data_IF_767217154201
#
_entry.id   IF_767217154201
#
_cell.length_a   1.000
_cell.length_b   1.000
_cell.length_c   1.000
_cell.angle_alpha   90.00
_cell.angle_beta   90.00
_cell.angle_gamma   90.00
#
_symmetry.space_group_name_H-M   'P 1'
#
loop_
_entity.id
_entity.type
_entity.pdbx_description
1 polymer ?
#
# COMPACT_ATOMS: atom_id res chain seq x y z
N UNK A 1 26.59 1.86 2.33
CA UNK A 1 25.26 1.94 0.78
C UNK A 1 25.82 2.28 0.35
N UNK A 2 25.45 1.81 -1.01
CA UNK A 2 26.24 2.80 -2.12
C UNK A 2 25.25 3.70 -2.51
N UNK A 3 25.83 5.00 -3.42
CA UNK A 3 25.30 5.96 -3.40
C UNK A 3 24.33 6.27 -4.08
N UNK A 4 23.61 5.20 -5.21
CA UNK A 4 22.66 4.75 -6.03
C UNK A 4 21.43 4.81 -5.29
N UNK A 5 21.69 4.16 -3.69
CA UNK A 5 20.45 3.69 -3.30
C UNK A 5 20.27 4.73 -2.35
N UNK A 6 20.85 5.80 -1.72
CA UNK A 6 20.76 6.84 -1.59
C UNK A 6 20.14 8.09 -2.37
N UNK A 7 20.33 7.64 -3.68
CA UNK A 7 19.54 8.93 -4.67
C UNK A 7 18.21 7.91 -4.93
N UNK A 8 18.12 7.19 -5.32
CA UNK A 8 16.93 5.93 -5.10
C UNK A 8 15.95 6.31 -3.81
N UNK A 9 16.36 6.39 -2.81
CA UNK A 9 15.85 6.57 -1.82
C UNK A 9 15.15 8.53 -1.68
N UNK A 10 15.95 9.10 -1.87
CA UNK A 10 15.92 10.27 -2.55
C UNK A 10 14.97 11.01 -3.44
N UNK A 11 15.38 10.36 -4.52
CA UNK A 11 13.47 10.54 -5.40
C UNK A 11 12.91 10.13 -5.44
N UNK A 12 12.30 9.02 -4.69
CA UNK A 12 11.56 8.52 -3.86
C UNK A 12 10.98 9.42 -3.09
N UNK A 13 11.62 9.96 -2.19
CA UNK A 13 11.02 11.00 -1.14
C UNK A 13 10.42 12.61 -2.17
N UNK A 14 11.12 13.06 -2.40
CA UNK A 14 10.63 13.85 -4.01
C UNK A 14 9.27 13.75 -4.53
N UNK A 15 9.09 12.19 -4.84
CA UNK A 15 7.73 11.87 -5.72
C UNK A 15 6.65 11.51 -4.49
N UNK A 16 6.86 11.47 -3.36
CA UNK A 16 5.71 11.83 -2.51
C UNK A 16 5.44 12.97 -2.13
N UNK A 17 6.39 14.15 -2.13
CA UNK A 17 5.93 15.37 -2.08
C UNK A 17 5.42 16.32 -2.86
N UNK A 18 5.69 15.88 -4.27
CA UNK A 18 5.18 15.75 -5.62
C UNK A 18 3.99 15.85 -5.66
N UNK A 19 3.76 14.16 -5.23
CA UNK A 19 2.12 13.66 -5.02
C UNK A 19 1.24 14.21 -4.36
N UNK A 20 1.71 14.44 -2.71
CA UNK A 20 1.09 14.76 -1.74
C UNK A 20 0.47 16.53 -2.06
N UNK A 21 1.69 17.37 -2.02
CA UNK A 21 1.29 18.82 -2.36
C UNK A 21 0.67 19.37 -3.42
N UNK A 22 0.46 18.78 -4.34
CA UNK A 22 -0.08 18.63 -5.50
C UNK A 22 -1.88 18.32 -5.61
N UNK A 23 -1.70 16.95 -4.86
CA UNK A 23 -3.25 16.79 -4.32
C UNK A 23 -3.65 17.64 -2.92
N UNK A 24 -2.83 18.30 -2.02
CA UNK A 24 -3.03 19.10 -1.46
C UNK A 24 -3.70 20.59 -2.12
N UNK A 25 -2.97 20.91 -2.87
CA UNK A 25 -3.11 22.27 -3.76
C UNK A 25 -4.19 22.41 -4.87
N UNK A 26 -4.67 21.04 -5.37
CA UNK A 26 -6.01 20.81 -6.24
C UNK A 26 -6.98 21.01 -5.17
N UNK A 27 -7.00 20.19 -4.14
CA UNK A 27 -8.08 20.25 -3.31
C UNK A 27 -8.31 21.47 -2.73
N UNK A 28 -7.45 22.79 -2.28
CA UNK A 28 -8.05 23.81 -1.99
C UNK A 28 -8.67 24.15 -3.50
N UNK A 29 -8.14 24.40 -4.50
CA UNK A 29 -8.81 25.01 -6.00
C UNK A 29 -10.58 23.92 -5.97
N UNK A 30 -10.54 23.14 -5.58
CA UNK A 30 -11.55 22.71 -5.75
C UNK A 30 -12.68 22.89 -4.74
N UNK A 31 -12.42 23.51 -3.70
CA UNK A 31 -12.74 24.00 -2.51
C UNK A 31 -13.42 25.96 -2.33
N UNK A 32 -12.55 26.57 -3.66
CA UNK A 32 -12.44 27.51 -4.02
C UNK A 32 -13.67 27.83 -4.74
N UNK A 33 -13.53 26.63 -5.66
CA UNK A 33 -13.89 27.20 -7.47
C UNK A 33 -15.86 26.27 -7.03
N UNK A 34 -16.40 25.70 -5.82
CA UNK A 34 -17.45 25.02 -6.30
C UNK A 34 -18.48 25.02 -4.78
N UNK A 35 -19.13 26.10 -4.50
CA UNK A 35 -20.10 25.84 -4.13
C UNK A 35 -21.42 25.36 -5.00
N UNK A 36 -21.79 25.22 -6.04
CA UNK A 36 -22.15 25.36 -6.79
C UNK A 36 -22.55 24.21 -8.17
N UNK A 37 -21.77 23.15 -8.04
CA UNK A 37 -22.10 21.91 -8.51
C UNK A 37 -22.47 20.37 -7.33
N UNK A 38 -23.39 21.20 -6.73
CA UNK A 38 -24.11 19.90 -6.10
C UNK A 38 -25.33 19.30 -7.56
N UNK A 39 -24.51 18.04 -7.85
CA UNK A 39 -25.04 17.28 -8.60
C UNK A 39 -26.67 16.86 -8.07
N UNK A 40 -27.61 17.31 -8.65
CA UNK A 40 -28.72 16.63 -8.68
C UNK A 40 -28.80 15.21 -8.97
N UNK A 41 -28.73 14.47 -7.61
CA UNK A 41 -29.12 12.80 -8.27
C UNK A 41 -30.37 13.04 -8.20
N UNK A 42 -31.01 12.53 -9.19
CA UNK A 42 -32.23 12.13 -8.70
C UNK A 42 -32.51 10.51 -8.39
N UNK A 43 -33.53 11.06 -6.79
CA UNK A 43 -34.13 10.74 -6.26
C UNK A 43 -34.19 8.95 -6.29
N UNK A 44 -34.46 8.58 -7.40
CA UNK A 44 -34.82 7.88 -8.24
C UNK A 44 -34.13 6.52 -8.41
N UNK A 45 -33.03 6.45 -8.65
CA UNK A 45 -32.21 5.70 -8.94
C UNK A 45 -31.11 5.34 -7.71
N UNK A 46 -30.37 3.99 -6.99
CA UNK A 46 -29.83 4.03 -6.08
C UNK A 46 -28.20 3.65 -6.79
N UNK A 47 -27.74 4.63 -6.41
CA UNK A 47 -26.18 4.51 -6.91
C UNK A 47 -25.52 3.41 -6.50
N UNK A 48 -24.80 3.15 -7.38
CA UNK A 48 -23.96 1.69 -7.68
C UNK A 48 -22.51 2.04 -6.77
N UNK A 49 -21.85 0.83 -6.23
CA UNK A 49 -21.03 1.46 -5.05
C UNK A 49 -19.20 1.79 -5.67
N UNK A 50 -19.45 1.64 -6.72
CA UNK A 50 -18.24 2.74 -7.60
C UNK A 50 -18.65 4.15 -7.40
N UNK A 51 -20.17 4.32 -7.86
CA UNK A 51 -20.24 6.04 -7.80
C UNK A 51 -20.06 6.25 -6.31
N UNK A 52 -20.14 5.32 -5.29
CA UNK A 52 -20.44 5.97 -4.09
C UNK A 52 -18.79 6.18 -3.52
N UNK A 53 -17.80 4.91 -4.09
CA UNK A 53 -16.48 5.13 -4.42
C UNK A 53 -15.93 6.13 -4.72
N UNK A 54 -16.31 7.19 -5.77
CA UNK A 54 -15.56 7.73 -6.88
C UNK A 54 -16.19 9.44 -5.88
N UNK A 55 -17.27 9.15 -5.30
CA UNK A 55 -18.15 10.23 -4.86
C UNK A 55 -16.99 10.78 -3.32
N UNK A 56 -16.95 9.72 -3.01
CA UNK A 56 -16.27 9.88 -1.44
C UNK A 56 -14.80 10.22 -1.73
N UNK A 57 -13.79 9.70 -2.72
CA UNK A 57 -12.36 9.99 -3.37
C UNK A 57 -12.34 12.00 -3.94
N UNK A 58 -13.79 12.05 -4.13
CA UNK A 58 -14.05 13.80 -4.69
C UNK A 58 -14.17 14.63 -2.91
N UNK A 59 -15.10 13.83 -2.46
CA UNK A 59 -15.44 14.80 -1.28
C UNK A 59 -14.64 14.71 0.11
N UNK A 60 -13.80 13.64 0.09
CA UNK A 60 -13.17 13.78 1.18
C UNK A 60 -11.88 13.48 0.95
N UNK A 61 -11.19 14.97 1.55
CA UNK A 61 -9.60 14.84 0.97
C UNK A 61 -8.61 13.91 1.77
N UNK A 62 -9.10 13.59 3.18
CA UNK A 62 -8.58 12.44 3.90
C UNK A 62 -7.94 11.54 3.24
N UNK A 63 -9.30 10.81 2.49
CA UNK A 63 -8.81 9.33 2.37
C UNK A 63 -8.44 9.19 0.97
N UNK A 64 -8.58 10.31 0.06
CA UNK A 64 -7.69 10.59 -1.23
C UNK A 64 -5.59 10.68 -1.09
N UNK A 65 -6.02 11.96 0.08
CA UNK A 65 -4.33 11.61 0.64
C UNK A 65 -3.94 10.37 0.92
N UNK A 66 -4.70 9.70 2.15
CA UNK A 66 -4.24 8.09 2.18
C UNK A 66 -3.97 7.43 0.58
N UNK A 67 -4.95 7.30 -0.12
CA UNK A 67 -5.10 6.73 -1.45
C UNK A 67 -3.45 7.23 -2.01
N UNK A 68 -3.30 8.49 -2.34
CA UNK A 68 -1.78 8.90 -2.77
C UNK A 68 -0.67 8.19 -1.92
N UNK A 69 -0.39 8.36 -0.59
CA UNK A 69 0.36 7.14 -0.20
C UNK A 69 0.64 6.08 0.02
N UNK A 70 -1.15 5.22 -0.48
CA UNK A 70 -0.71 3.70 -1.11
C UNK A 70 0.09 3.92 -2.32
N UNK A 71 -0.69 4.72 -3.65
CA UNK A 71 0.11 4.24 -4.71
C UNK A 71 1.88 5.17 -5.18
N UNK A 72 2.10 5.67 -4.08
CA UNK A 72 3.90 5.69 -3.62
C UNK A 72 4.45 4.15 -3.23
N UNK A 73 3.88 4.33 -2.11
CA UNK A 73 4.24 3.03 -1.79
C UNK A 73 4.24 2.12 -3.04
N UNK A 74 3.17 1.75 -3.22
CA UNK A 74 2.78 0.68 -4.28
C UNK A 74 3.64 0.94 -5.51
N UNK A 75 4.16 1.86 -6.19
CA UNK A 75 5.15 2.12 -7.23
C UNK A 75 6.50 2.36 -6.73
N UNK A 76 7.20 2.55 -5.71
CA UNK A 76 7.69 1.85 -4.76
C UNK A 76 8.30 0.59 -4.79
N UNK A 77 7.24 -0.29 -5.02
CA UNK A 77 7.74 -1.38 -5.08
C UNK A 77 8.26 -2.36 -5.88
N UNK A 78 7.41 -1.34 -7.33
CA UNK A 78 7.48 -2.42 -8.69
C UNK A 78 8.49 -2.67 -8.83
N UNK A 79 9.75 -1.89 -8.64
CA UNK A 79 11.27 -2.58 -8.62
C UNK A 79 11.83 -3.67 -8.20
N UNK A 80 11.11 -3.92 -7.02
CA UNK A 80 11.65 -4.98 -5.88
C UNK A 80 10.70 -6.50 -6.33
N UNK A 81 9.76 -6.19 -7.16
CA UNK A 81 9.02 -7.47 -7.35
C UNK A 81 9.54 -8.01 -8.57
N UNK A 82 10.42 -7.56 -9.48
CA UNK A 82 11.23 -8.07 -10.30
C UNK A 82 12.86 -9.10 -10.20
N UNK A 83 13.37 -8.46 -8.85
CA UNK A 83 14.69 -8.63 -8.37
C UNK A 83 14.47 -9.91 -6.88
N UNK A 84 13.50 -10.43 -7.30
CA UNK A 84 13.71 -12.03 -6.22
C UNK A 84 14.58 -12.80 -6.96
N UNK A 85 15.25 -13.68 -6.20
CA UNK A 85 16.67 -14.56 -6.54
C UNK A 85 16.25 -15.47 -7.62
N UNK A 86 16.83 -15.77 -8.76
CA UNK A 86 16.51 -16.63 -9.93
C UNK A 86 15.83 -18.04 -9.26
N UNK A 87 15.95 -18.70 -8.08
CA UNK A 87 15.15 -19.77 -7.53
C UNK A 87 13.92 -19.58 -7.41
N UNK A 88 13.05 -17.90 -7.05
CA UNK A 88 11.89 -17.78 -7.16
C UNK A 88 11.18 -17.60 -8.14
N UNK A 89 11.52 -17.76 -9.36
CA UNK A 89 11.02 -17.62 -11.05
C UNK A 89 10.27 -18.71 -11.03
N UNK A 90 8.79 -18.24 -10.68
CA UNK A 90 7.11 -19.06 -11.10
C UNK A 90 7.32 -19.71 -12.53
N UNK A 91 8.10 -18.72 -13.47
CA UNK A 91 7.97 -19.20 -15.58
C UNK A 91 8.53 -20.19 -15.49
N UNK A 92 9.32 -21.20 -14.29
CA UNK A 92 9.92 -22.71 -14.49
C UNK A 92 8.93 -23.43 -13.54
N UNK A 93 7.95 -23.18 -13.63
CA UNK A 93 6.92 -23.61 -12.44
C UNK A 93 5.57 -24.18 -12.98
N UNK A 94 4.99 -22.91 -14.11
CA UNK A 94 4.16 -22.81 -14.64
C UNK A 94 3.88 -23.67 -16.10
N UNK A 95 4.28 -24.43 -15.99
CA UNK A 95 3.83 -25.87 -17.17
C UNK A 95 2.34 -26.12 -17.22
N UNK A 96 1.84 -25.55 -18.62
CA UNK A 96 0.48 -25.98 -18.79
C UNK A 96 -0.63 -25.59 -18.30
N UNK A 97 -1.03 -24.29 -17.24
CA UNK A 97 -2.19 -23.94 -16.12
C UNK A 97 -2.95 -25.12 -15.35
N UNK A 98 -2.29 -26.35 -15.10
CA UNK A 98 -2.67 -27.85 -14.05
C UNK A 98 -2.03 -27.14 -12.83
N UNK A 99 -3.02 -26.74 -11.65
CA UNK A 99 -2.35 -26.66 -10.36
C UNK A 99 -2.92 -28.55 -9.67
N UNK A 100 -1.74 -28.11 -8.38
CA UNK A 100 -1.27 -29.62 -7.84
C UNK A 100 -1.24 -30.53 -8.97
N UNK A 101 -0.04 -30.69 -9.46
CA UNK A 101 0.58 -31.87 -10.72
C UNK A 101 0.79 -32.65 -10.15
N UNK A 102 1.57 -32.59 -8.79
CA UNK A 102 2.24 -33.87 -8.31
C UNK A 102 0.87 -34.90 -7.54
N UNK A 103 0.11 -33.98 -6.83
CA UNK A 103 -0.94 -34.85 -6.32
C UNK A 103 -1.88 -35.29 -7.51
N UNK A 104 -1.98 -34.84 -8.29
CA UNK A 104 -2.85 -35.19 -9.71
C UNK A 104 -2.32 -36.58 -9.84
N UNK A 105 -0.94 -36.56 -10.19
CA UNK A 105 -0.07 -37.97 -10.44
C UNK A 105 -0.41 -38.58 -9.29
N UNK A 106 0.02 -38.85 -8.25
CA UNK A 106 -0.34 -39.15 -7.21
C UNK A 106 -1.63 -40.25 -6.89
N UNK A 107 -2.67 -39.24 -7.23
CA UNK A 107 -4.45 -39.85 -7.89
C UNK A 107 -4.29 -40.89 -8.71
N UNK A 108 -3.93 -40.67 -9.85
CA UNK A 108 -3.61 -41.60 -11.39
C UNK A 108 -3.00 -42.50 -10.80
N UNK A 109 -2.00 -42.58 -10.17
CA UNK A 109 -1.29 -44.37 -10.07
C UNK A 109 -1.89 -44.88 -8.73
N UNK A 110 -2.57 -44.14 -8.07
CA UNK A 110 -3.07 -44.97 -6.63
C UNK A 110 -4.25 -45.48 -7.32
N UNK A 111 -5.29 -45.36 -7.80
CA UNK A 111 -5.95 -45.50 -9.17
C UNK A 111 -6.26 -46.87 -10.20
N UNK A 112 -4.80 -47.28 -10.63
CA UNK A 112 -4.61 -48.23 -11.06
C UNK A 112 -3.84 -49.07 -10.34
N UNK A 113 -3.48 -48.77 -9.02
CA UNK A 113 -2.94 -49.97 -8.04
C UNK A 113 -3.74 -50.11 -7.00
N UNK A 114 -4.60 -50.71 -7.19
CA UNK A 114 -5.53 -51.18 -6.11
C UNK A 114 -4.87 -51.36 -4.47
N UNK A 115 -4.82 -50.24 -3.89
CA UNK A 115 -3.85 -50.31 -2.50
C UNK A 115 -4.20 -48.99 -2.11
N UNK A 116 -3.37 -48.94 -0.63
CA UNK A 116 -3.62 -48.58 0.53
C UNK A 116 -4.40 -47.16 0.93
N UNK A 117 -5.48 -46.70 1.82
CA UNK A 117 -5.36 -45.33 2.13
C UNK A 117 -4.08 -44.53 1.90
N UNK A 118 -4.59 -43.37 0.92
CA UNK A 118 -3.56 -42.22 0.76
C UNK A 118 -3.49 -41.36 1.67
N UNK A 119 -2.42 -40.90 2.44
CA UNK A 119 -1.92 -39.72 2.97
C UNK A 119 -2.23 -38.18 2.38
N UNK A 120 -2.60 -38.31 1.05
CA UNK A 120 -3.04 -37.09 0.22
C UNK A 120 -4.32 -36.71 -0.05
N UNK A 121 -5.21 -35.57 -0.05
CA UNK A 121 -6.29 -35.46 -0.63
C UNK A 121 -7.03 -36.09 -1.65
N UNK A 122 -7.86 -36.39 -1.89
CA UNK A 122 -8.87 -37.20 -2.77
C UNK A 122 -9.26 -36.54 -4.17
N UNK A 123 -9.19 -35.20 -3.79
CA UNK A 123 -9.70 -34.02 -5.02
C UNK A 123 -9.03 -33.09 -5.34
N UNK A 124 -8.86 -32.46 -5.98
CA UNK A 124 -8.51 -31.30 -6.55
C UNK A 124 -9.21 -29.96 -6.34
N UNK A 125 -9.93 -29.80 -5.51
CA UNK A 125 -10.50 -28.14 -5.26
C UNK A 125 -9.74 -27.60 -4.09
N UNK A 126 -9.79 -26.51 -4.07
CA UNK A 126 -8.65 -26.03 -3.36
C UNK A 126 -8.88 -25.59 -1.84
N UNK A 127 -10.48 -26.56 -1.41
CA UNK A 127 -10.78 -26.62 -0.10
C UNK A 127 -11.13 -28.16 0.08
N UNK A 128 -10.08 -29.08 -0.87
CA UNK A 128 -9.92 -30.47 -0.59
C UNK A 128 -8.88 -30.84 0.83
N UNK A 129 -7.99 -30.00 0.99
CA UNK A 129 -7.28 -30.05 2.19
C UNK A 129 -7.84 -29.69 3.38
N UNK A 130 -8.39 -28.78 3.58
CA UNK A 130 -9.53 -28.28 4.44
C UNK A 130 -10.68 -29.46 4.92
N UNK A 131 -11.46 -29.62 3.99
CA UNK A 131 -12.35 -30.67 3.98
C UNK A 131 -11.69 -32.08 4.36
N UNK A 132 -11.40 -32.64 3.59
CA UNK A 132 -10.62 -34.10 3.70
C UNK A 132 -9.88 -33.86 5.34
N UNK A 133 -9.44 -33.07 5.66
CA UNK A 133 -7.98 -33.25 6.32
C UNK A 133 -6.92 -33.88 6.95
N UNK A 134 -6.47 -33.74 4.91
CA UNK A 134 -5.41 -34.30 4.53
C UNK A 134 -4.53 -33.40 3.93
N UNK A 135 -3.31 -33.49 3.29
CA UNK A 135 -2.26 -32.76 2.91
C UNK A 135 -2.18 -33.30 1.19
N UNK A 136 -2.05 -31.80 0.84
CA UNK A 136 -1.45 -32.18 -1.17
C UNK A 136 -0.03 -32.45 -0.96
N UNK A 137 0.50 -32.99 -2.04
CA UNK A 137 1.77 -33.95 -2.18
C UNK A 137 2.73 -32.17 -2.01
N UNK A 138 4.29 -32.90 -1.17
CA UNK A 138 4.87 -31.86 -0.47
C UNK A 138 4.97 -30.55 -1.62
N UNK A 139 5.50 -31.37 -3.02
CA UNK A 139 6.23 -30.72 -3.89
C UNK A 139 4.97 -29.13 -4.02
N UNK A 140 4.02 -29.78 -4.45
CA UNK A 140 2.84 -29.06 -4.83
C UNK A 140 2.48 -27.78 -3.67
N UNK A 141 2.92 -27.99 -2.33
CA UNK A 141 2.63 -27.12 -1.30
C UNK A 141 3.93 -26.38 -0.99
N UNK A 142 4.85 -26.56 -1.73
CA UNK A 142 5.96 -25.61 -2.02
C UNK A 142 5.72 -24.58 -3.24
N UNK A 143 5.22 -25.03 -4.17
CA UNK A 143 5.24 -24.62 -4.84
C UNK A 143 3.76 -23.40 -4.96
N UNK A 144 2.80 -23.56 -4.29
CA UNK A 144 1.83 -22.84 -3.67
C UNK A 144 2.28 -21.54 -2.62
N UNK A 145 3.18 -22.21 -1.79
CA UNK A 145 3.90 -21.03 -1.04
C UNK A 145 4.67 -20.04 -1.99
N UNK A 146 5.16 -20.34 -2.67
CA UNK A 146 5.85 -19.21 -3.52
C UNK A 146 5.11 -18.67 -4.60
N UNK A 147 3.88 -19.33 -5.58
CA UNK A 147 2.81 -18.59 -5.55
C UNK A 147 2.37 -17.47 -4.82
N UNK A 148 1.65 -18.05 -3.84
CA UNK A 148 1.15 -16.96 -2.74
C UNK A 148 2.18 -15.65 -2.18
N UNK A 149 3.38 -16.00 -1.79
CA UNK A 149 4.67 -15.23 -2.02
C UNK A 149 4.76 -14.28 -2.75
N UNK A 150 4.83 -14.68 -4.34
CA UNK A 150 5.12 -13.88 -5.50
C UNK A 150 3.46 -12.90 -5.38
N UNK A 151 2.62 -13.73 -5.21
CA UNK A 151 1.10 -12.87 -4.97
C UNK A 151 0.63 -11.67 -4.55
N UNK A 152 1.67 -11.97 -3.55
CA UNK A 152 1.80 -10.43 -1.66
C UNK A 152 2.17 -9.50 -2.66
N UNK A 153 4.13 -9.92 -3.03
CA UNK A 153 4.66 -8.95 -3.72
C UNK A 153 3.86 -8.10 -4.90
N UNK A 154 3.13 -8.95 -5.36
CA UNK A 154 2.76 -8.26 -6.84
C UNK A 154 1.42 -7.05 -6.53
N UNK A 155 0.88 -7.47 -5.61
CA UNK A 155 -0.06 -6.62 -4.91
C UNK A 155 0.16 -5.62 -3.93
N UNK A 156 1.51 -5.35 -3.39
CA UNK A 156 2.02 -4.81 -2.79
C UNK A 156 2.81 -3.68 -3.67
N UNK A 157 2.65 -3.95 -5.18
CA UNK A 157 3.23 -3.41 -6.16
C UNK A 157 2.18 -2.42 -7.16
N UNK A 158 0.76 -3.20 -6.77
CA UNK A 158 -0.14 -2.44 -7.10
C UNK A 158 -0.79 -3.27 -8.58
N UNK A 159 0.10 -4.20 -8.71
CA UNK A 159 0.27 -5.01 -10.04
C UNK A 159 -1.37 -5.56 -10.02
N UNK A 160 -2.50 -5.30 -10.09
CA UNK A 160 -3.54 -6.03 -9.76
C UNK A 160 -3.88 -7.55 -10.95
N UNK A 161 -4.18 -6.59 -12.14
CA UNK A 161 -4.35 -7.21 -13.31
C UNK A 161 -3.22 -8.67 -13.80
N UNK A 162 -2.16 -8.07 -13.53
CA UNK A 162 -1.11 -8.79 -13.30
C UNK A 162 -0.73 -10.16 -12.35
N UNK A 163 -1.16 -9.88 -11.72
CA UNK A 163 -1.48 -11.03 -10.57
C UNK A 163 -2.84 -11.53 -10.58
N UNK A 164 -3.69 -11.26 -11.45
CA UNK A 164 -4.72 -12.63 -11.65
C UNK A 164 -4.34 -13.16 -13.46
N UNK A 165 -3.32 -12.82 -13.70
CA UNK A 165 -2.90 -12.93 -15.05
C UNK A 165 -2.08 -14.43 -14.92
N UNK A 166 -0.98 -14.01 -13.95
CA UNK A 166 -0.12 -15.19 -12.97
C UNK A 166 -0.69 -16.25 -12.32
N UNK A 167 -1.62 -15.92 -11.83
CA UNK A 167 -2.37 -17.16 -10.88
C UNK A 167 -3.40 -17.69 -11.60
N UNK A 168 -3.51 -17.22 -12.43
CA UNK A 168 -4.59 -17.95 -13.77
C UNK A 168 -3.75 -18.88 -14.65
N UNK A 169 -2.34 -18.81 -15.15
CA UNK A 169 -1.36 -19.27 -15.66
C UNK A 169 -1.13 -20.58 -14.88
N UNK A 170 -1.06 -19.91 -13.87
CA UNK A 170 -0.57 -21.35 -12.78
C UNK A 170 -1.72 -22.17 -12.04
N UNK A 171 -2.90 -21.46 -13.25
CA UNK A 171 -3.85 -22.92 -13.00
C UNK A 171 -4.71 -22.91 -11.46
N UNK A 172 -4.13 -21.59 -11.16
CA UNK A 172 -5.45 -21.25 -10.04
C UNK A 172 -6.21 -20.47 -10.09
N UNK A 173 -7.46 -20.48 -10.91
CA UNK A 173 -8.50 -19.59 -11.98
C UNK A 173 -9.39 -19.65 -10.30
N UNK A 174 -9.45 -20.58 -9.57
CA UNK A 174 -10.11 -19.65 -8.19
C UNK A 174 -9.81 -18.79 -7.39
N UNK A 175 -8.63 -18.48 -7.14
CA UNK A 175 -7.46 -17.39 -6.70
C UNK A 175 -8.01 -16.35 -7.47
N UNK A 176 -7.86 -16.14 -8.55
CA UNK A 176 -7.86 -15.21 -9.86
C UNK A 176 -9.60 -14.62 -9.63
N UNK A 177 -10.15 -15.31 -9.62
CA UNK A 177 -11.34 -14.74 -9.15
C UNK A 177 -11.96 -14.38 -7.35
N UNK A 178 -11.14 -15.03 -6.87
CA UNK A 178 -10.99 -14.30 -5.51
C UNK A 178 -10.35 -13.03 -5.75
N UNK A 179 -9.25 -12.63 -6.40
CA UNK A 179 -8.39 -11.28 -6.73
C UNK A 179 -8.95 -10.24 -7.67
N UNK A 180 -10.39 -10.62 -7.97
CA UNK A 180 -11.43 -9.83 -8.84
C UNK A 180 -12.68 -9.40 -7.50
N UNK A 181 -12.40 -9.92 -6.84
CA UNK A 181 -13.90 -10.07 -5.74
C UNK A 181 -13.91 -8.46 -4.61
N UNK A 182 -12.57 -7.65 -5.07
CA UNK A 182 -12.53 -6.00 -4.39
C UNK A 182 -13.20 -5.21 -5.20
N UNK A 183 -13.41 -5.25 -6.01
CA UNK A 183 -13.91 -4.33 -7.15
C UNK A 183 -15.39 -4.07 -6.49
N UNK A 184 -15.50 -2.77 -6.01
CA UNK A 184 -16.60 -2.09 -6.78
C UNK A 184 -17.81 -2.44 -7.78
N UNK A 185 -19.10 -2.51 -7.06
CA UNK A 185 -19.92 -3.37 -7.78
C UNK A 185 -20.12 -1.99 -9.27
N UNK A 186 -20.62 -2.18 -10.23
CA UNK A 186 -20.77 -1.04 -11.22
C UNK A 186 -22.01 -1.71 -12.32
N UNK A 187 -23.25 -1.28 -12.49
CA UNK A 187 -23.56 -1.54 -13.61
C UNK A 187 -24.20 -0.29 -14.73
N UNK A 188 -23.37 -0.15 -15.70
CA UNK A 188 -23.70 0.92 -16.92
C UNK A 188 -25.23 0.82 -17.19
N UNK A 189 -25.79 0.06 -17.02
CA UNK A 189 -27.27 -0.09 -17.72
C UNK A 189 -28.14 0.02 -16.74
N UNK A 190 -27.70 0.49 -15.57
CA UNK A 190 -28.82 1.11 -14.24
C UNK A 190 -28.70 2.73 -14.80
N UNK A 191 -30.07 3.29 -14.79
CA UNK A 191 -29.55 5.06 -14.75
C UNK A 191 -29.62 5.01 -16.70
N UNK A 192 -29.38 4.55 -17.79
CA UNK A 192 -29.48 4.87 -19.00
C UNK A 192 -31.00 4.72 -19.48
N UNK A 193 -31.35 6.12 -20.29
CA UNK A 193 -32.44 6.39 -20.81
C UNK A 193 -32.31 5.16 -22.04
N UNK A 194 -33.57 4.45 -22.35
CA UNK A 194 -34.06 3.74 -23.58
C UNK A 194 -32.91 4.04 -24.71
N UNK A 195 -32.13 3.53 -25.18
CA UNK A 195 -31.11 4.25 -25.82
C UNK A 195 -29.56 3.63 -26.48
N UNK A 196 -29.11 2.70 -25.84
CA UNK A 196 -27.88 2.34 -25.87
C UNK A 196 -28.12 1.21 -26.65
N UNK A 197 -27.54 1.16 -28.26
CA UNK A 197 -27.76 -0.12 -28.76
C UNK A 197 -27.33 -0.97 -28.37
N UNK A 198 -26.42 -1.30 -27.48
CA UNK A 198 -25.66 -2.38 -26.89
C UNK A 198 -25.55 -2.37 -25.38
N UNK A 199 -26.37 -3.28 -25.12
CA UNK A 199 -25.89 -3.69 -23.22
C UNK A 199 -24.31 -3.89 -22.89
N UNK A 200 -24.21 -3.57 -21.59
CA UNK A 200 -23.08 -3.49 -21.57
C UNK A 200 -22.95 -4.80 -20.20
N UNK A 201 -21.77 -5.44 -20.17
CA UNK A 201 -21.74 -5.93 -18.73
C UNK A 201 -21.41 -5.30 -17.61
N UNK A 202 -21.50 -5.78 -16.87
CA UNK A 202 -21.63 -5.56 -15.31
C UNK A 202 -20.05 -5.76 -14.94
N UNK A 203 -19.83 -4.76 -13.82
CA UNK A 203 -18.67 -4.98 -12.79
C UNK A 203 -18.43 -4.94 -11.45
N UNK A 204 -17.68 -5.82 -11.33
CA UNK A 204 -17.42 -6.29 -9.27
C UNK A 204 -18.29 -6.76 -9.07
N UNK A 205 -18.54 -6.64 -7.75
CA UNK A 205 -18.82 -7.71 -6.65
C UNK A 205 -19.97 -7.33 -5.73
N UNK A 206 -21.27 -7.77 -5.97
CA UNK A 206 -22.38 -7.21 -5.53
C UNK A 206 -22.38 -7.47 -4.08
N UNK A 207 -21.79 -8.59 -3.55
CA UNK A 207 -21.76 -9.31 -2.38
C UNK A 207 -20.11 -9.07 -1.84
N UNK A 208 -19.91 -8.01 -2.42
CA UNK A 208 -17.98 -7.60 -1.34
C UNK A 208 -18.43 -7.90 0.10
N UNK A 209 -19.54 -7.67 1.15
CA UNK A 209 -19.29 -7.83 2.58
C UNK A 209 -19.03 -9.25 2.78
N UNK A 210 -19.71 -10.38 1.72
CA UNK A 210 -19.76 -11.99 1.92
C UNK A 210 -18.18 -12.31 1.68
N UNK A 211 -17.64 -11.71 0.38
CA UNK A 211 -15.88 -11.64 0.19
C UNK A 211 -15.64 -11.72 1.31
N UNK A 212 -15.37 -10.03 1.43
CA UNK A 212 -14.48 -9.77 2.94
C UNK A 212 -14.44 -10.79 3.80
N UNK A 213 -15.71 -11.14 4.55
CA UNK A 213 -16.07 -12.38 5.31
C UNK A 213 -15.40 -13.73 5.00
N UNK A 214 -15.07 -14.03 3.90
CA UNK A 214 -14.92 -14.82 3.76
C UNK A 214 -12.88 -15.06 3.59
N UNK A 215 -12.33 -13.78 3.14
CA UNK A 215 -11.29 -13.13 3.04
C UNK A 215 -10.74 -13.47 4.12
N UNK A 216 -11.31 -12.69 5.24
CA UNK A 216 -10.94 -12.76 6.71
C UNK A 216 -10.61 -13.68 7.47
N UNK A 217 -12.15 -14.49 7.14
CA UNK A 217 -11.53 -16.25 7.48
C UNK A 217 -10.37 -17.06 7.20
N UNK A 218 -10.68 -16.72 5.98
CA UNK A 218 -9.12 -17.30 5.40
C UNK A 218 -7.59 -16.96 6.07
N UNK A 219 -7.69 -15.64 6.34
CA UNK A 219 -6.93 -14.80 6.65
C UNK A 219 -6.09 -15.46 8.05
N UNK A 220 -7.36 -15.81 8.87
CA UNK A 220 -7.20 -15.88 10.04
C UNK A 220 -7.22 -17.37 10.59
N UNK A 221 -6.87 -18.39 9.36
CA UNK A 221 -7.00 -19.79 9.09
C UNK A 221 -5.24 -19.53 9.79
N UNK A 222 -4.96 -20.45 10.80
CA UNK A 222 -3.87 -20.96 11.29
C UNK A 222 -3.40 -22.24 10.69
N UNK A 223 -4.03 -22.91 9.72
CA UNK A 223 -3.82 -24.40 9.12
C UNK A 223 -2.91 -23.74 7.56
N UNK A 224 -3.13 -22.58 7.16
CA UNK A 224 -2.95 -22.01 6.13
C UNK A 224 -1.49 -21.03 6.09
N UNK A 225 -0.52 -21.13 4.73
CA UNK A 225 0.78 -20.87 4.87
C UNK A 225 0.51 -18.74 5.61
N UNK A 226 1.94 -18.53 5.68
CA UNK A 226 2.06 -17.49 6.22
C UNK A 226 1.78 -16.37 4.94
N UNK A 227 2.45 -16.45 3.58
CA UNK A 227 1.89 -15.70 2.26
C UNK A 227 0.28 -15.98 2.08
N UNK A 228 -0.21 -17.20 2.41
CA UNK A 228 -1.56 -17.25 1.85
C UNK A 228 -2.32 -16.36 2.57
N UNK A 229 -2.50 -16.52 4.24
CA UNK A 229 -2.55 -15.40 4.96
C UNK A 229 -2.70 -13.81 4.90
N UNK A 230 -1.34 -13.71 4.53
CA UNK A 230 -0.94 -12.44 4.38
C UNK A 230 -1.92 -11.88 2.86
N UNK A 231 -2.32 -12.97 1.68
CA UNK A 231 -2.77 -12.34 0.60
C UNK A 231 -4.11 -12.14 0.97
N UNK A 232 -4.75 -13.05 1.62
CA UNK A 232 -6.39 -12.70 2.23
C UNK A 232 -6.16 -11.91 3.12
N UNK A 233 -5.37 -11.09 3.82
CA UNK A 233 -5.44 -10.39 5.03
C UNK A 233 -5.12 -8.60 4.21
N UNK A 234 -4.28 -8.88 3.02
CA UNK A 234 -4.41 -7.63 2.08
C UNK A 234 -5.90 -7.73 1.55
N UNK A 235 -6.15 -8.64 1.09
CA UNK A 235 -8.21 -8.64 0.42
C UNK A 235 -8.86 -8.00 1.33
N UNK A 236 -8.90 -8.17 2.73
CA UNK A 236 -9.90 -8.11 3.84
C UNK A 236 -9.32 -7.21 4.65
N UNK A 237 -8.16 -6.22 4.69
CA UNK A 237 -7.75 -5.68 5.57
C UNK A 237 -7.35 -6.04 6.76
N UNK A 238 -7.09 -7.30 6.80
CA UNK A 238 -6.87 -7.68 8.24
C UNK A 238 -5.45 -7.60 8.43
N UNK A 239 -5.06 -6.25 8.87
CA UNK A 239 -3.41 -6.10 9.17
C UNK A 239 -3.03 -6.92 10.06
N UNK A 240 -3.54 -7.64 11.45
CA UNK A 240 -2.75 -8.78 11.82
C UNK A 240 -2.06 -10.26 11.47
N UNK A 241 -2.93 -10.47 10.32
CA UNK A 241 -2.71 -11.37 9.36
C UNK A 241 -1.50 -11.19 8.32
N UNK A 242 -1.32 -9.89 8.17
CA UNK A 242 -0.27 -9.34 6.85
C UNK A 242 1.43 -8.78 7.94
N UNK A 243 1.16 -8.39 8.83
CA UNK A 243 2.82 -7.97 9.76
C UNK A 243 3.51 -9.23 9.75
N UNK A 244 3.46 -10.15 10.12
CA UNK A 244 4.22 -11.49 9.70
C UNK A 244 5.11 -11.48 8.60
N UNK A 245 4.48 -11.11 7.67
CA UNK A 245 5.45 -11.32 6.46
C UNK A 245 5.96 -9.58 6.11
N UNK A 246 5.86 -9.16 6.95
CA UNK A 246 6.32 -7.45 6.83
C UNK A 246 7.32 -7.20 7.78
N UNK A 247 8.57 -7.08 6.82
CA UNK A 247 10.05 -6.80 7.54
C UNK A 247 9.91 -5.46 7.58
N UNK A 248 10.31 -4.86 6.34
CA UNK A 248 10.75 -3.65 5.94
C UNK A 248 9.65 -2.84 6.37
N UNK A 249 10.43 -1.38 7.04
CA UNK A 249 9.62 0.00 7.42
C UNK A 249 8.25 0.38 6.49
N UNK A 250 8.64 0.24 5.00
CA UNK A 250 7.56 0.82 3.88
C UNK A 250 6.18 -0.15 3.86
N UNK A 251 6.82 -1.84 3.62
CA UNK A 251 5.92 -2.58 4.11
C UNK A 251 4.97 -2.55 5.18
N UNK A 252 5.42 -1.94 6.41
CA UNK A 252 4.35 -2.03 7.42
C UNK A 252 3.67 -0.99 7.50
N UNK A 253 4.16 0.39 6.58
CA UNK A 253 3.22 1.57 6.34
C UNK A 253 2.17 1.07 5.20
N UNK A 254 2.37 0.77 4.19
CA UNK A 254 1.93 0.06 3.35
C UNK A 254 0.16 -0.71 3.78
N UNK A 255 0.85 -1.55 4.73
CA UNK A 255 -0.25 -2.22 5.10
C UNK A 255 -1.38 -1.56 6.62
N UNK A 256 -0.25 -0.69 6.94
CA UNK A 256 -1.47 0.33 7.82
C UNK A 256 -2.40 1.69 7.05
N UNK A 257 -1.46 1.75 5.74
CA UNK A 257 -2.31 3.41 5.13
C UNK A 257 -3.67 2.37 4.18
N UNK A 258 -3.15 0.85 3.51
CA UNK A 258 -4.17 0.53 3.30
C UNK A 258 -5.42 0.03 3.61
N UNK A 259 -5.02 -0.41 4.99
CA UNK A 259 -6.51 -0.67 5.89
C UNK A 259 -6.82 0.63 6.38
N UNK A 260 -6.40 1.85 6.36
CA UNK A 260 -7.18 3.68 6.73
C UNK A 260 -7.84 3.53 5.22
N UNK A 261 -7.41 3.36 4.42
CA UNK A 261 -8.53 3.59 2.53
C UNK A 261 -9.33 2.84 2.94
N UNK A 262 -9.02 1.36 3.12
CA UNK A 262 -10.46 0.39 3.21
C UNK A 262 -11.77 0.20 4.17
N UNK A 263 -10.99 1.19 5.55
CA UNK A 263 -11.87 1.35 6.21
C UNK A 263 -12.97 2.27 6.35
N UNK A 264 -12.26 4.12 5.49
CA UNK A 264 -13.45 4.99 5.51
C UNK A 264 -14.04 4.30 3.76
N UNK A 265 -13.32 3.86 3.28
CA UNK A 265 -14.04 3.16 2.11
C UNK A 265 -15.44 2.14 2.23
N UNK A 266 -15.46 1.17 3.44
CA UNK A 266 -16.13 0.39 3.69
C UNK A 266 -17.08 0.90 4.59
N UNK A 267 -17.14 2.51 5.45
CA UNK A 267 -17.74 2.66 5.95
C UNK A 267 -18.71 3.50 5.56
N UNK A 268 -18.27 3.99 4.20
CA UNK A 268 -19.48 4.91 2.94
C UNK A 268 -20.16 3.30 2.82
N UNK A 269 -19.73 2.38 2.14
CA UNK A 269 -20.16 1.54 1.36
C UNK A 269 -21.59 0.57 2.53
N UNK A 270 -21.16 0.47 3.13
CA UNK A 270 -21.74 0.15 4.43
C UNK A 270 -22.56 1.18 4.93
N UNK A 271 -22.77 2.17 4.75
CA UNK A 271 -23.91 3.26 5.03
C UNK A 271 -24.64 3.70 4.29
N UNK A 272 -24.28 3.41 2.91
CA UNK A 272 -24.89 3.38 1.55
C UNK A 272 -25.94 1.91 1.22
N UNK A 273 -25.37 0.78 1.48
CA UNK A 273 -26.26 -0.16 1.30
C UNK A 273 -26.94 -0.86 1.96
N UNK A 274 -26.47 -0.33 3.61
CA UNK A 274 -27.74 -1.12 4.49
C UNK A 274 -28.57 -0.54 4.31
N UNK A 275 -29.13 0.47 3.60
CA UNK A 275 -30.69 0.87 3.05
C UNK A 275 -31.13 0.08 2.37
N UNK A 276 -30.48 -0.41 1.00
CA UNK A 276 -31.27 -1.36 -0.13
C UNK A 276 -30.88 -3.08 0.54
N UNK A 277 -30.28 -3.84 1.28
CA UNK A 277 -30.12 -4.76 1.89
C UNK A 277 -29.66 -4.78 3.05
N UNK A 278 -29.68 -6.18 4.11
CA UNK A 278 -28.99 -6.61 5.86
C UNK A 278 -27.33 -7.17 5.06
N UNK A 279 -26.54 -6.87 5.23
CA UNK A 279 -24.95 -6.60 5.55
C UNK A 279 -24.58 -7.69 6.44
N UNK A 280 -23.74 -8.49 6.08
CA UNK A 280 -23.22 -9.28 7.00
C UNK A 280 -22.03 -8.55 7.82
N UNK A 281 -22.04 -9.00 9.18
CA UNK A 281 -21.21 -8.05 9.92
C UNK A 281 -19.75 -7.80 9.95
N UNK A 282 -18.62 -6.92 10.00
CA UNK A 282 -17.33 -6.54 9.80
C UNK A 282 -17.06 -8.04 11.16
N UNK A 283 -15.69 -8.80 11.15
CA UNK A 283 -15.17 -9.18 12.07
C UNK A 283 -14.41 -8.92 12.60
N UNK A 284 -14.50 -9.30 14.32
CA UNK A 284 -13.43 -9.36 15.57
C UNK A 284 -12.33 -8.56 15.14
N UNK A 285 -11.86 -7.64 15.39
CA UNK A 285 -11.02 -6.88 14.80
C UNK A 285 -10.33 -6.22 13.63
N UNK A 286 -11.60 -6.34 12.88
CA UNK A 286 -11.76 -4.83 12.17
C UNK A 286 -11.81 -3.37 12.37
N UNK A 287 -10.86 -2.99 12.39
CA UNK A 287 -11.41 -1.39 13.01
C UNK A 287 -12.54 -0.75 12.94
N UNK A 288 -12.96 -0.13 13.91
CA UNK A 288 -14.35 0.36 13.59
C UNK A 288 -14.27 2.01 13.06
N UNK A 289 -13.43 2.64 13.52
CA UNK A 289 -12.66 3.59 13.33
C UNK A 289 -11.38 3.89 12.67
N UNK A 290 -11.81 5.13 11.68
CA UNK A 290 -10.30 5.19 10.19
C UNK A 290 -9.45 6.19 11.15
N UNK A 291 -8.40 5.43 11.24
CA UNK A 291 -7.36 5.50 12.13
C UNK A 291 -6.40 7.25 11.21
N UNK A 292 -6.08 7.73 11.99
CA UNK A 292 -5.10 9.37 11.84
C UNK A 292 -4.20 8.76 11.12
N UNK A 293 -3.54 9.85 10.30
CA UNK A 293 -1.77 9.68 10.15
C UNK A 293 -1.33 9.27 11.27
N UNK A 294 -1.42 9.95 11.94
CA UNK A 294 -0.74 10.44 13.49
C UNK A 294 -1.09 8.99 14.22
N UNK A 295 -2.01 8.28 14.45
CA UNK A 295 -2.32 7.05 14.88
C UNK A 295 -1.82 5.74 14.34
N UNK A 296 -1.32 6.15 12.69
CA UNK A 296 -0.26 5.02 11.95
C UNK A 296 1.03 4.94 12.46
N UNK A 297 1.47 6.48 12.10
CA UNK A 297 3.07 6.69 12.75
C UNK A 297 3.02 6.24 13.99
N UNK A 298 2.14 6.22 14.99
CA UNK A 298 2.52 5.95 16.42
C UNK A 298 2.67 4.60 16.43
N UNK A 299 1.92 3.89 15.68
CA UNK A 299 1.54 2.29 15.80
C UNK A 299 2.97 2.20 15.07
N UNK A 300 3.61 2.60 13.87
CA UNK A 300 4.61 2.27 13.31
C UNK A 300 6.11 1.78 14.16
N UNK A 301 6.18 3.42 14.72
CA UNK A 301 6.89 3.48 15.44
C UNK A 301 7.17 2.84 16.46
N UNK A 302 5.85 2.18 17.48
CA UNK A 302 5.63 1.04 18.82
C UNK A 302 6.10 -0.49 17.98
N UNK A 303 5.81 -0.52 16.75
CA UNK A 303 6.29 -1.88 15.94
C UNK A 303 8.21 -1.89 15.84
N UNK A 304 9.05 -0.73 15.52
CA UNK A 304 10.33 -0.49 15.93
C UNK A 304 10.60 -0.71 17.64
N UNK A 305 12.02 -1.89 17.26
CA UNK A 305 12.25 -1.45 18.99
C UNK A 305 13.14 -0.48 19.12
N UNK A 306 13.25 0.52 19.94
CA UNK A 306 14.17 0.99 20.86
C UNK A 306 15.01 1.35 20.18
N UNK A 307 16.12 -0.20 19.72
CA UNK A 307 17.47 0.29 19.15
C UNK A 307 17.00 0.85 17.72
N UNK A 308 16.24 0.09 16.96
CA UNK A 308 16.23 0.58 15.33
C UNK A 308 15.20 1.91 15.12
N UNK A 309 14.97 2.25 16.65
CA UNK A 309 14.15 3.88 16.22
C UNK A 309 15.32 4.75 16.22
N UNK A 310 16.58 4.44 16.82
CA UNK A 310 17.94 5.56 16.54
C UNK A 310 18.71 5.91 15.02
N UNK A 311 18.53 4.44 14.37
CA UNK A 311 18.84 4.26 13.22
C UNK A 311 17.90 4.34 11.92
N UNK A 312 16.90 5.16 12.29
CA UNK A 312 15.69 5.63 11.36
C UNK A 312 16.59 6.50 10.33
N UNK A 313 16.22 5.97 8.87
CA UNK A 313 16.69 6.52 7.77
C UNK A 313 16.34 8.24 8.05
N UNK A 314 16.90 8.79 7.40
CA UNK A 314 16.30 10.61 7.03
C UNK A 314 15.97 10.61 6.08
N UNK A 315 15.48 9.79 5.31
CA UNK A 315 14.10 10.00 4.34
C UNK A 315 13.25 9.56 4.88
N UNK A 316 12.96 8.18 5.93
CA UNK A 316 11.57 8.12 7.07
C UNK A 316 11.39 9.27 7.42
N UNK A 317 11.85 9.98 7.94
CA UNK A 317 11.42 11.31 8.99
C UNK A 317 11.40 12.56 8.23
N UNK A 318 11.53 12.39 6.90
CA UNK A 318 11.25 13.54 5.61
C UNK A 318 9.94 12.58 5.26
N UNK A 319 9.53 11.51 4.82
CA UNK A 319 8.86 10.80 4.36
C UNK A 319 7.21 11.34 5.48
N UNK A 320 7.62 10.88 6.99
CA UNK A 320 6.93 11.07 7.74
C UNK A 320 6.24 12.56 7.94
N UNK A 321 6.96 13.91 8.00
CA UNK A 321 7.03 14.86 8.29
C UNK A 321 6.06 15.51 7.13
N UNK A 322 6.12 15.01 5.41
CA UNK A 322 5.70 14.97 4.35
C UNK A 322 4.28 14.71 4.71
N UNK A 323 3.80 13.29 4.99
CA UNK A 323 2.74 12.71 5.00
C UNK A 323 1.65 13.22 6.03
N UNK A 324 2.12 13.62 7.47
CA UNK A 324 1.70 14.15 8.34
C UNK A 324 1.64 15.40 8.23
N UNK A 325 2.03 16.27 7.02
CA UNK A 325 1.84 18.17 6.77
C UNK A 325 2.55 18.70 7.93
N UNK A 326 3.53 18.32 8.65
CA UNK A 326 4.19 18.62 9.75
C UNK A 326 6.09 18.91 9.15
N UNK A 327 6.12 20.13 9.07
CA UNK A 327 7.30 20.38 8.57
C UNK A 327 7.64 21.12 9.56
N UNK A 328 7.70 21.30 10.76
CA UNK A 328 8.42 22.30 11.85
C UNK A 328 9.34 21.20 12.45
N UNK A 329 8.35 20.02 13.26
CA UNK A 329 9.48 18.46 13.85
C UNK A 329 10.03 17.78 12.91
N UNK A 330 9.74 18.06 12.48
CA UNK A 330 10.30 17.59 10.47
C UNK A 330 12.02 17.78 10.61
N UNK A 331 11.64 19.35 10.68
CA UNK A 331 13.30 19.76 10.37
C UNK A 331 14.11 20.12 11.60
N UNK A 332 13.10 20.15 13.33
CA UNK A 332 13.82 20.00 14.06
C UNK A 332 14.69 18.46 14.64
N UNK A 333 13.77 17.65 14.18
CA UNK A 333 14.23 16.02 13.97
C UNK A 333 15.65 15.98 13.02
N UNK A 334 15.40 16.55 11.78
CA UNK A 334 16.70 16.60 11.25
C UNK A 334 18.10 17.36 11.86
N UNK A 335 17.62 18.27 12.05
CA UNK A 335 18.85 19.40 13.03
C UNK A 335 18.87 18.57 13.78
N UNK A 336 18.33 18.07 14.84
CA UNK A 336 19.29 17.52 16.10
C UNK A 336 19.79 16.26 15.86
N UNK A 337 19.68 15.22 14.84
CA UNK A 337 19.68 14.05 14.10
C UNK A 337 21.86 14.78 13.38
N UNK A 338 21.77 16.13 12.53
CA UNK A 338 22.80 16.50 11.99
C UNK A 338 24.02 17.24 13.25
N UNK A 339 23.30 17.73 14.37
CA UNK A 339 24.01 18.35 15.14
C UNK A 339 24.65 17.30 16.52
N UNK A 340 23.74 16.36 16.99
CA UNK A 340 24.04 15.45 17.78
C UNK A 340 23.93 16.35 18.81
N UNK A 341 22.88 17.46 18.72
CA UNK A 341 22.47 18.55 19.71
C UNK A 341 20.90 18.02 19.67
N UNK A 342 20.46 18.54 21.52
CA UNK A 342 19.25 18.12 22.00
C UNK A 342 18.49 19.64 21.86
N UNK A 343 18.10 20.32 20.91
CA UNK A 343 16.92 21.41 21.89
C UNK A 343 17.28 22.55 20.49
N UNK A 344 16.58 23.07 19.74
CA UNK A 344 16.38 23.72 19.28
C UNK A 344 15.22 25.10 19.55
N UNK A 345 15.38 26.02 20.17
CA UNK A 345 14.36 26.68 20.80
C UNK A 345 12.83 27.33 20.01
N UNK A 346 13.28 26.91 18.66
CA UNK A 346 11.94 26.96 17.62
C UNK A 346 12.41 26.13 15.73
N UNK A 347 11.54 26.05 15.23
CA UNK A 347 11.44 25.66 13.83
C UNK A 347 12.65 26.28 13.32
N UNK A 348 12.02 27.94 13.27
CA UNK A 348 12.75 28.87 12.28
C UNK A 348 14.45 28.42 12.49
N UNK A 349 15.17 28.71 13.71
CA UNK A 349 16.42 28.56 14.14
C UNK A 349 17.11 27.32 13.33
N UNK A 350 15.82 25.93 14.14
CA UNK A 350 16.51 25.02 13.25
C UNK A 350 16.34 24.87 11.47
N UNK A 351 15.82 25.41 10.91
CA UNK A 351 16.26 25.80 9.38
C UNK A 351 17.24 26.76 9.10
N UNK A 352 17.77 27.88 10.32
CA UNK A 352 18.69 28.70 9.94
C UNK A 352 20.10 27.87 10.07
N UNK A 353 20.11 26.77 11.24
CA UNK A 353 21.19 26.20 11.34
C UNK A 353 21.65 25.18 10.09
N UNK A 354 20.45 24.64 10.22
CA UNK A 354 20.73 23.68 8.61
C UNK A 354 20.79 24.63 7.54
N UNK A 355 20.74 25.43 7.26
CA UNK A 355 21.14 26.55 5.93
C UNK A 355 22.11 27.39 6.55
N UNK A 356 22.76 27.73 7.62
CA UNK A 356 24.43 28.18 7.85
C UNK A 356 25.48 26.57 6.98
N UNK A 357 24.96 25.19 7.56
CA UNK A 357 25.77 24.44 7.92
C UNK A 357 26.00 23.86 6.30
N UNK A 358 25.05 24.13 5.63
CA UNK A 358 24.83 23.88 3.59
C UNK A 358 25.56 24.98 3.17
N UNK A 359 25.26 25.99 3.77
CA UNK A 359 26.11 27.35 3.18
C UNK A 359 27.75 27.00 3.45
N UNK A 360 28.62 26.64 4.24
CA UNK A 360 29.54 26.48 4.48
C UNK A 360 30.38 24.91 3.63
N UNK A 361 29.58 24.00 3.28
CA UNK A 361 29.66 23.17 2.28
C UNK A 361 29.91 23.64 1.30
N UNK A 362 28.95 24.20 0.59
CA UNK A 362 29.30 25.48 -0.13
C UNK A 362 30.74 25.90 -0.61
N UNK A 363 30.54 27.05 -0.09
CA UNK A 363 31.77 27.51 0.22
C UNK A 363 33.00 27.05 0.32
N UNK A 364 33.23 25.15 0.68
CA UNK A 364 34.23 24.77 0.64
C UNK A 364 34.70 24.03 -0.25
N UNK A 365 33.25 23.53 -0.95
CA UNK A 365 33.34 22.67 -1.62
C UNK A 365 33.73 23.97 -3.24
N UNK A 366 33.74 24.87 -3.21
CA UNK A 366 33.83 26.23 -4.23
C UNK A 366 32.66 26.44 -4.92
N UNK A 367 31.32 26.45 -4.67
CA UNK A 367 30.26 26.50 -5.84
C UNK A 367 29.42 28.07 -5.23
N UNK A 368 30.28 28.86 -5.38
CA UNK A 368 30.03 30.73 -5.09
C UNK A 368 28.57 30.74 -5.80
N UNK A 369 28.48 30.46 -7.05
CA UNK A 369 27.25 30.78 -7.26
C UNK A 369 25.85 30.20 -6.68
N UNK A 370 25.73 29.35 -5.99
CA UNK A 370 25.06 28.70 -5.37
C UNK A 370 24.76 29.58 -3.62
N UNK A 371 25.73 29.86 -3.32
CA UNK A 371 26.07 30.58 -1.56
C UNK A 371 25.08 32.16 -1.99
N UNK A 372 24.71 32.70 -2.84
CA UNK A 372 23.83 34.50 -2.92
C UNK A 372 22.65 33.96 -2.40
N UNK A 373 21.86 32.40 -3.33
CA UNK A 373 20.61 32.02 -3.38
C UNK A 373 20.14 31.60 -2.13
N UNK A 374 20.90 30.98 -1.40
CA UNK A 374 20.61 30.13 0.04
C UNK A 374 21.00 31.00 0.83
N UNK A 375 22.11 32.10 1.08
CA UNK A 375 22.30 33.25 1.73
C UNK A 375 21.48 34.54 2.19
N UNK A 376 20.48 34.82 0.96
CA UNK A 376 19.17 35.82 1.12
C UNK A 376 17.73 35.23 2.01
N UNK A 377 17.25 34.36 2.42
CA UNK A 377 16.40 33.70 3.31
C UNK A 377 17.58 33.65 4.93
N UNK A 378 18.40 33.55 5.06
CA UNK A 378 19.41 33.84 6.16
C UNK A 378 18.65 35.41 7.03
N UNK A 379 18.68 35.44 8.25
CA UNK A 379 19.02 37.05 8.89
C UNK A 379 20.26 37.77 8.44
N UNK A 380 19.82 38.73 8.40
CA UNK A 380 20.81 40.06 8.02
C UNK A 380 22.53 39.44 8.48
N UNK A 381 22.63 39.61 9.80
CA UNK A 381 23.78 39.37 10.89
C UNK A 381 24.72 38.17 10.15
N UNK A 382 23.84 36.94 9.62
CA UNK A 382 24.40 35.27 9.31
C UNK A 382 24.65 35.86 7.86
N UNK A 383 24.22 36.41 7.39
CA UNK A 383 24.16 37.05 5.31
C UNK A 383 25.83 37.65 5.66
N UNK A 384 25.46 38.31 6.73
CA UNK A 384 27.41 39.62 6.44
C UNK A 384 28.44 38.48 6.85
N UNK A 385 28.26 37.47 7.99
CA UNK A 385 29.09 36.52 7.80
C UNK A 385 29.54 35.60 7.20
N UNK A 386 28.31 34.85 6.35
CA UNK A 386 28.81 34.05 5.27
C UNK A 386 29.26 34.47 4.29
N UNK A 387 28.95 35.99 3.90
CA UNK A 387 30.28 36.48 3.01
C UNK A 387 30.97 37.06 2.81
N UNK A 388 31.39 37.74 4.18
CA UNK A 388 33.13 37.67 4.90
C UNK A 388 33.60 36.18 4.29
N UNK A 389 33.29 35.18 5.08
CA UNK A 389 33.88 33.85 4.66
C UNK A 389 34.10 33.37 2.91
N UNK A 390 32.76 33.89 2.47
CA UNK A 390 33.82 33.29 1.41
C UNK A 390 34.41 34.37 0.46
N UNK A 391 34.97 35.52 1.12
CA UNK A 391 35.56 36.23 0.80
C UNK A 391 37.11 36.04 0.92
N UNK A 392 36.82 35.30 2.10
CA UNK A 392 38.55 34.83 3.09
C UNK A 392 38.54 33.83 1.96
N UNK A 393 37.44 32.85 1.52
CA UNK A 393 37.92 31.57 0.81
C UNK A 393 38.27 31.65 -0.38
N UNK A 394 38.11 32.78 -1.28
CA UNK A 394 38.65 33.30 -2.59
C UNK A 394 40.10 33.76 -2.68
N UNK A 395 40.63 34.25 -1.49
CA UNK A 395 42.11 34.74 -1.26
C UNK A 395 42.73 33.48 -0.89
#
# INVERSE_FOLDING_TARGET
>A
MTCQALLTDELNAWELTGALLCGRLKANDLMEEGDDNTIFVDGSREASDREIVESLMTRDSFTRQAQLVVDWLERFAVPQCGMSDDDDRLEYFADEGCAWKNTLHHFQSCADVGSAPSSYVTEQNSDAPSRERLRIHDLDREDECHLFRSVFFHLRAGQLQWTQELVADNGHFWLAAVLEGWRPYHDQNNGSIMGANSIQPTEGNLNRDLWKRACWEAASNPTSSLYERTVYGALSSNVQAMLPACTAWEEKLWTRMRAVVDVCMEQELRTATQQARSLEPLRPGYPIDCATFEDVFRELQAAVGCSEARDQKITHISQRGVVLDDAVPMVEQIHDWTTHSVGCDTGTEACSALLRTYLDMLINEGHVSLVATYAATLPATDQVAKYKQLAQAQN
#
